data_IF_220574401498
#
_entry.id   IF_220574401498
#
_cell.length_a   1.000
_cell.length_b   1.000
_cell.length_c   1.000
_cell.angle_alpha   90.00
_cell.angle_beta   90.00
_cell.angle_gamma   90.00
#
_symmetry.space_group_name_H-M   'P 1'
#
loop_
_entity.id
_entity.type
_entity.pdbx_description
1 polymer ?
#
# COMPACT_ATOMS: atom_id res chain seq x y z
N UNK A 1 -20.99 47.14 -10.75
CA UNK A 1 -20.02 47.49 -10.31
C UNK A 1 -19.86 45.82 -10.20
N UNK A 2 -19.36 44.69 -10.61
CA UNK A 2 -19.47 43.03 -10.40
C UNK A 2 -18.64 42.90 -9.86
N UNK A 3 -18.69 42.18 -8.78
CA UNK A 3 -17.52 41.48 -8.31
C UNK A 3 -17.18 40.29 -8.66
N UNK A 4 -16.74 40.34 -9.55
CA UNK A 4 -16.47 38.34 -9.75
C UNK A 4 -15.68 37.60 -8.53
N UNK A 5 -16.60 37.50 -7.75
CA UNK A 5 -15.85 36.03 -6.77
C UNK A 5 -14.82 35.11 -7.61
N UNK A 6 -13.75 35.25 -7.68
CA UNK A 6 -12.78 33.88 -8.17
C UNK A 6 -12.99 32.77 -7.25
N UNK A 7 -14.52 31.99 -7.55
CA UNK A 7 -14.41 30.69 -7.35
C UNK A 7 -13.18 29.82 -6.82
N UNK A 8 -12.96 29.68 -5.87
CA UNK A 8 -12.16 29.01 -5.10
C UNK A 8 -10.95 28.12 -6.16
N UNK A 9 -10.04 27.72 -6.71
CA UNK A 9 -9.24 27.17 -6.86
C UNK A 9 -9.21 25.91 -5.75
N UNK A 10 -9.95 24.99 -5.58
CA UNK A 10 -9.48 24.05 -4.45
C UNK A 10 -8.01 23.21 -4.74
N UNK A 11 -7.33 23.59 -3.70
CA UNK A 11 -6.13 22.63 -3.79
C UNK A 11 -6.05 21.37 -4.00
N UNK A 12 -5.65 21.10 -5.26
CA UNK A 12 -6.12 19.64 -5.75
C UNK A 12 -5.63 19.02 -4.62
N UNK A 13 -5.41 17.99 -3.89
CA UNK A 13 -4.79 17.02 -3.01
C UNK A 13 -3.82 16.31 -3.92
N UNK A 14 -2.45 16.31 -3.46
CA UNK A 14 -1.52 15.66 -3.83
C UNK A 14 -1.75 13.98 -4.25
N UNK A 15 -2.47 13.54 -3.19
CA UNK A 15 -3.23 12.14 -2.36
C UNK A 15 -4.04 12.00 -4.14
N UNK A 16 -5.07 13.13 -4.84
CA UNK A 16 -5.91 12.88 -5.86
C UNK A 16 -5.26 12.59 -7.05
N UNK A 17 -4.25 13.41 -7.24
CA UNK A 17 -3.48 13.64 -8.33
C UNK A 17 -2.79 12.00 -8.60
N UNK A 18 -2.07 11.49 -7.50
CA UNK A 18 -1.29 10.44 -7.64
C UNK A 18 -1.96 9.38 -7.70
N UNK A 19 -3.13 9.00 -6.74
CA UNK A 19 -4.22 7.68 -7.33
C UNK A 19 -4.72 7.88 -8.27
N UNK A 20 -4.70 8.92 -9.41
CA UNK A 20 -5.39 9.32 -10.72
C UNK A 20 -4.35 9.06 -11.62
N UNK A 21 -3.06 8.69 -11.44
CA UNK A 21 -1.35 8.61 -11.92
C UNK A 21 -1.76 7.10 -12.70
N UNK A 22 -0.70 6.95 -13.75
CA UNK A 22 -0.65 6.26 -14.19
C UNK A 22 0.03 4.42 -13.72
N UNK A 23 0.82 5.09 -12.87
CA UNK A 23 1.41 4.55 -11.74
C UNK A 23 -0.08 3.73 -10.47
N UNK A 24 -0.83 4.13 -10.38
CA UNK A 24 -2.08 3.79 -9.70
C UNK A 24 -2.98 2.62 -10.60
N UNK A 25 -2.53 2.97 -12.10
CA UNK A 25 -3.56 2.56 -13.17
C UNK A 25 -2.34 0.96 -13.35
N UNK A 26 -0.98 1.09 -13.37
CA UNK A 26 -0.66 -0.12 -13.90
C UNK A 26 -0.58 -1.19 -12.43
N UNK A 27 -0.72 -0.67 -10.56
CA UNK A 27 -0.14 -1.27 -9.77
C UNK A 27 -1.82 -1.91 -9.55
N UNK A 28 -2.67 -1.64 -10.20
CA UNK A 28 -4.26 -1.98 -9.95
C UNK A 28 -4.53 -3.26 -11.23
N UNK A 29 -3.52 -3.61 -12.74
CA UNK A 29 -3.88 -4.15 -13.46
C UNK A 29 -2.61 -5.30 -13.00
N UNK A 30 -1.56 -5.07 -12.05
CA UNK A 30 -0.68 -6.06 -11.74
C UNK A 30 -1.26 -6.76 -10.31
N UNK A 31 -2.23 -6.00 -10.08
CA UNK A 31 -2.99 -6.79 -8.52
C UNK A 31 -4.06 -7.38 -9.24
N UNK A 32 -4.75 -7.39 -9.74
CA UNK A 32 -5.78 -7.90 -10.28
C UNK A 32 -5.14 -9.58 -11.49
N UNK A 33 -4.39 -8.88 -12.14
CA UNK A 33 -3.17 -10.04 -12.72
C UNK A 33 -2.96 -10.96 -11.95
N UNK A 34 -2.18 -10.95 -10.67
CA UNK A 34 -1.84 -11.84 -9.01
C UNK A 34 -2.78 -12.28 -8.93
N UNK A 35 -4.31 -11.90 -8.55
CA UNK A 35 -5.48 -12.61 -8.11
C UNK A 35 -5.40 -13.80 -8.77
N UNK A 36 -5.56 -13.06 -10.23
CA UNK A 36 -6.01 -14.13 -11.23
C UNK A 36 -4.79 -15.60 -11.37
N UNK A 37 -3.68 -15.13 -11.76
CA UNK A 37 -2.76 -15.89 -11.55
C UNK A 37 -2.84 -16.73 -10.39
N UNK A 38 -3.01 -16.22 -9.02
CA UNK A 38 -3.04 -16.76 -7.73
C UNK A 38 -4.54 -17.98 -8.10
N UNK A 39 -5.40 -17.75 -8.50
CA UNK A 39 -6.80 -18.53 -8.31
C UNK A 39 -6.69 -19.82 -9.30
N UNK A 40 -5.76 -19.31 -10.55
CA UNK A 40 -5.40 -20.33 -11.95
C UNK A 40 -4.66 -21.37 -11.29
N UNK A 41 -3.78 -21.60 -10.01
CA UNK A 41 -2.78 -21.87 -9.92
C UNK A 41 -3.02 -22.91 -8.96
N UNK A 42 -3.88 -22.02 -8.26
CA UNK A 42 -4.30 -22.73 -6.57
C UNK A 42 -5.58 -24.32 -7.20
N UNK A 43 -6.34 -23.54 -8.16
CA UNK A 43 -7.36 -24.54 -9.07
C UNK A 43 -6.47 -25.50 -9.73
N UNK A 44 -5.64 -25.17 -10.42
CA UNK A 44 -4.76 -26.08 -11.28
C UNK A 44 -3.76 -26.50 -11.05
N UNK A 45 -2.23 -26.54 -11.26
CA UNK A 45 -1.12 -26.84 -10.75
C UNK A 45 -1.47 -27.09 -9.29
N UNK A 46 -1.29 -25.98 -8.24
CA UNK A 46 -0.77 -26.37 -7.10
C UNK A 46 -1.46 -27.36 -6.56
N UNK A 47 -2.90 -27.71 -6.74
CA UNK A 47 -3.66 -28.56 -6.67
C UNK A 47 -3.75 -30.00 -6.67
N UNK A 48 -2.57 -30.23 -7.85
CA UNK A 48 -1.85 -31.51 -8.24
C UNK A 48 -0.52 -31.52 -7.87
N UNK A 49 0.14 -30.59 -7.20
CA UNK A 49 1.38 -30.64 -6.45
C UNK A 49 1.10 -30.75 -4.91
N UNK A 50 0.19 -30.13 -4.46
CA UNK A 50 -0.08 -30.37 -3.09
C UNK A 50 -0.66 -31.81 -2.51
N UNK A 51 -0.75 -32.54 -3.50
CA UNK A 51 -1.32 -34.21 -3.27
C UNK A 51 -0.06 -34.89 -3.24
N UNK A 52 1.45 -34.25 -3.66
CA UNK A 52 2.34 -34.77 -3.83
C UNK A 52 3.36 -34.56 -2.27
N UNK A 53 2.98 -33.61 -1.55
CA UNK A 53 3.46 -33.44 -0.71
C UNK A 53 3.45 -34.07 0.45
N UNK A 54 4.53 -34.13 1.29
CA UNK A 54 4.36 -35.39 2.60
C UNK A 54 3.66 -34.20 3.25
N UNK A 55 3.15 -35.05 4.78
CA UNK A 55 1.91 -34.01 6.08
C UNK A 55 2.87 -33.12 6.45
N UNK A 56 3.81 -32.52 6.79
CA UNK A 56 4.06 -31.37 6.90
C UNK A 56 4.76 -30.13 6.02
N UNK A 57 4.80 -30.76 4.97
CA UNK A 57 4.92 -29.62 3.61
C UNK A 57 3.40 -28.79 3.05
N UNK A 58 2.51 -30.70 2.90
CA UNK A 58 0.83 -30.30 2.71
C UNK A 58 0.49 -29.76 3.76
N UNK A 59 0.47 -29.78 4.99
CA UNK A 59 -0.08 -28.08 6.20
C UNK A 59 0.75 -26.77 6.03
N UNK A 60 1.36 -26.71 5.60
CA UNK A 60 2.44 -25.67 5.21
C UNK A 60 1.62 -25.31 4.21
N UNK A 61 1.55 -25.77 3.15
CA UNK A 61 1.04 -25.53 1.74
C UNK A 61 -0.43 -24.81 2.09
N UNK A 62 -1.51 -25.20 2.94
CA UNK A 62 -2.75 -24.88 2.95
C UNK A 62 -2.65 -23.67 4.05
N UNK A 63 -1.38 -23.97 4.95
CA UNK A 63 -1.69 -22.55 5.97
C UNK A 63 -0.62 -21.04 4.61
N UNK A 64 -0.12 -20.95 3.62
CA UNK A 64 0.75 -20.34 3.24
C UNK A 64 -0.12 -19.97 1.78
N UNK A 65 -0.89 -20.66 1.10
CA UNK A 65 -2.67 -20.88 0.74
C UNK A 65 -3.37 -19.71 1.20
N UNK A 66 -3.62 -20.15 2.23
CA UNK A 66 -4.58 -19.26 3.30
C UNK A 66 -4.52 -17.42 3.47
N UNK A 67 -2.93 -17.57 3.80
CA UNK A 67 -2.62 -16.25 4.07
C UNK A 67 -2.28 -15.02 2.72
N UNK A 68 -2.15 -16.10 1.66
CA UNK A 68 -1.77 -15.90 0.49
C UNK A 68 -2.83 -14.78 0.12
N UNK A 69 -4.13 -16.14 0.10
CA UNK A 69 -5.41 -15.56 -0.41
C UNK A 69 -5.98 -14.25 0.30
N UNK A 70 -5.72 -13.85 1.98
CA UNK A 70 -6.38 -13.33 2.84
C UNK A 70 -5.70 -12.05 2.19
N UNK A 71 -4.31 -12.14 1.89
CA UNK A 71 -3.62 -10.94 1.66
C UNK A 71 -4.44 -10.24 0.28
N UNK A 72 -4.20 -11.26 -1.02
CA UNK A 72 -4.42 -10.70 -1.78
C UNK A 72 -6.46 -10.14 -1.83
N UNK A 73 -7.10 -10.55 -1.04
CA UNK A 73 -8.07 -10.17 -0.99
C UNK A 73 -8.20 -8.85 -0.60
N UNK A 74 -7.36 -8.23 0.35
CA UNK A 74 -7.46 -7.15 1.24
C UNK A 74 -6.42 -5.98 0.13
N UNK A 75 -5.69 -6.25 -0.05
CA UNK A 75 -5.10 -5.60 -1.65
C UNK A 75 -5.94 -5.56 -2.57
N UNK A 76 -6.74 -6.39 -3.05
CA UNK A 76 -7.62 -5.96 -4.51
C UNK A 76 -8.75 -5.24 -3.46
N UNK A 77 -9.09 -5.15 -2.14
CA UNK A 77 -10.51 -4.24 -1.89
C UNK A 77 -9.76 -3.03 -1.92
N UNK A 78 -8.06 -2.80 -1.66
CA UNK A 78 -8.29 -1.30 -1.03
C UNK A 78 -7.89 -1.18 -2.65
N UNK A 79 -7.03 -1.59 -3.63
CA UNK A 79 -7.21 -1.34 -4.69
C UNK A 79 -8.17 -0.73 -5.49
N UNK A 80 -9.09 -1.72 -5.53
CA UNK A 80 -10.81 -1.73 -5.56
C UNK A 80 -11.39 -0.10 -5.55
N UNK A 81 -11.52 0.09 -4.02
CA UNK A 81 -11.68 1.23 -3.59
C UNK A 81 -11.29 2.58 -4.26
N UNK A 82 -10.10 2.68 -4.01
CA UNK A 82 -8.77 3.90 -5.00
C UNK A 82 -9.51 3.97 -6.04
N UNK A 83 -9.63 2.73 -6.65
CA UNK A 83 -10.18 3.05 -8.25
C UNK A 83 -11.58 3.45 -8.10
N UNK A 84 -12.51 3.03 -7.51
CA UNK A 84 -13.94 3.93 -7.25
C UNK A 84 -13.63 5.40 -6.91
N UNK A 85 -12.62 5.78 -6.41
CA UNK A 85 -12.18 7.12 -6.08
C UNK A 85 -11.57 7.63 -7.27
N UNK A 86 -10.68 7.19 -8.03
CA UNK A 86 -10.66 7.89 -9.14
C UNK A 86 -11.43 7.69 -10.44
N UNK A 87 -12.74 6.97 -10.73
CA UNK A 87 -13.64 7.40 -11.20
C UNK A 87 -14.77 8.00 -10.95
N UNK A 88 -14.71 8.70 -9.61
CA UNK A 88 -15.23 9.55 -9.21
C UNK A 88 -16.49 9.07 -8.44
N UNK A 89 -16.74 7.45 -8.82
CA UNK A 89 -18.16 7.13 -8.05
C UNK A 89 -17.93 6.95 -6.35
N UNK A 90 -16.76 7.44 -5.74
CA UNK A 90 -16.67 7.60 -4.50
C UNK A 90 -16.13 8.67 -3.91
N UNK A 91 -16.55 9.06 -2.94
CA UNK A 91 -15.83 10.59 -2.41
C UNK A 91 -14.37 9.91 -1.36
N UNK A 92 -13.40 10.60 -1.22
CA UNK A 92 -12.17 10.40 -0.88
C UNK A 92 -12.65 10.14 0.93
N UNK A 93 -13.53 11.04 1.85
CA UNK A 93 -13.99 11.13 3.21
C UNK A 93 -14.96 9.11 2.88
N UNK A 94 -15.48 8.80 2.16
CA UNK A 94 -16.08 8.10 1.85
C UNK A 94 -15.06 6.73 1.94
N UNK A 95 -13.81 6.76 1.20
CA UNK A 95 -13.32 5.96 0.79
C UNK A 95 -12.29 5.50 2.15
N UNK A 96 -12.08 6.61 2.77
CA UNK A 96 -11.21 6.91 4.00
C UNK A 96 -12.01 6.47 5.29
N UNK A 97 -13.29 6.41 5.67
CA UNK A 97 -14.23 5.34 6.12
C UNK A 97 -13.69 3.78 6.02
N UNK A 98 -14.72 3.56 4.28
CA UNK A 98 -14.09 2.27 4.59
C UNK A 98 -12.97 1.59 4.30
N UNK A 99 -12.08 1.90 3.76
CA UNK A 99 -10.38 1.68 4.44
C UNK A 99 -10.09 1.35 5.84
N UNK A 100 -10.70 1.94 6.74
CA UNK A 100 -10.52 1.55 8.11
C UNK A 100 -10.99 0.03 8.37
N UNK A 101 -11.66 -0.57 7.75
CA UNK A 101 -12.79 -1.87 7.72
C UNK A 101 -11.68 -2.80 7.31
N UNK A 102 -11.08 -2.04 6.05
CA UNK A 102 -9.39 -2.72 4.81
C UNK A 102 -8.60 -2.76 6.16
N UNK A 103 -8.49 -4.12 7.08
CA UNK A 103 -6.77 -4.25 7.45
C UNK A 103 -5.90 -4.62 7.02
N UNK A 104 -5.17 -3.82 6.00
CA UNK A 104 -4.26 -4.27 5.21
C UNK A 104 -2.65 -4.33 6.40
N UNK A 105 -2.65 -5.66 6.24
CA UNK A 105 -1.74 -6.81 7.48
C UNK A 105 -0.33 -5.75 7.42
N UNK A 106 -0.46 -5.47 8.61
CA UNK A 106 0.71 -4.69 9.65
C UNK A 106 2.18 -5.68 9.73
N UNK A 107 1.82 -6.91 10.01
CA UNK A 107 2.91 -7.99 10.14
C UNK A 107 2.54 -8.85 9.90
N UNK A 108 2.95 -9.98 8.97
CA UNK A 108 2.28 -11.29 8.77
C UNK A 108 2.95 -11.73 10.54
N UNK A 109 1.61 -12.85 11.02
CA UNK A 109 2.21 -13.62 12.26
C UNK A 109 3.24 -14.82 11.21
N UNK A 110 4.65 -15.08 12.60
CA UNK A 110 5.48 -15.73 12.17
C UNK A 110 5.02 -16.73 11.45
N UNK A 111 5.91 -17.34 10.18
CA UNK A 111 5.05 -18.60 9.56
C UNK A 111 5.57 -19.68 10.66
N UNK A 112 3.95 -20.23 10.36
CA UNK A 112 3.89 -21.33 11.08
C UNK A 112 4.04 -21.36 12.85
N UNK A 113 3.10 -21.60 13.80
CA UNK A 113 3.73 -22.16 15.06
C UNK A 113 4.71 -23.16 15.32
N UNK A 114 5.57 -22.83 15.86
CA UNK A 114 7.05 -23.84 15.72
C UNK A 114 6.16 -25.15 15.96
N UNK A 115 7.01 -26.18 15.84
CA UNK A 115 6.50 -27.88 16.27
C UNK A 115 6.57 -27.60 17.59
N UNK A 116 5.52 -28.29 18.13
CA UNK A 116 5.48 -28.74 19.82
C UNK A 116 6.45 -29.28 19.53
N UNK A 117 7.42 -29.18 20.71
CA UNK A 117 8.79 -29.53 21.04
C UNK A 117 8.50 -30.94 21.68
N UNK A 118 8.81 -32.23 20.76
CA UNK A 118 8.68 -33.50 20.50
C UNK A 118 8.35 -34.32 19.32
N UNK A 119 8.49 -33.49 18.10
CA UNK A 119 8.51 -34.52 16.92
C UNK A 119 9.23 -34.05 16.06
N UNK A 120 10.14 -34.56 15.76
CA UNK A 120 11.29 -34.83 14.59
C UNK A 120 11.87 -33.29 13.91
N UNK A 121 13.28 -33.15 13.93
CA UNK A 121 13.91 -32.23 13.22
C UNK A 121 13.68 -30.64 13.26
N UNK A 122 14.02 -30.41 14.49
CA UNK A 122 14.42 -28.83 14.58
C UNK A 122 15.50 -27.99 12.90
N UNK A 123 14.63 -27.58 12.36
CA UNK A 123 15.62 -26.94 11.56
C UNK A 123 14.96 -26.51 9.79
N UNK A 124 14.10 -27.18 9.65
CA UNK A 124 13.97 -27.06 7.89
C UNK A 124 12.42 -26.93 7.99
N UNK A 125 12.50 -25.68 7.49
CA UNK A 125 10.89 -25.10 7.22
C UNK A 125 10.85 -26.14 5.77
N UNK A 126 9.39 -26.85 6.06
CA UNK A 126 9.02 -27.38 5.11
C UNK A 126 8.83 -26.98 3.56
N UNK A 127 9.91 -27.49 2.34
CA UNK A 127 9.89 -27.17 1.10
C UNK A 127 8.23 -26.73 0.33
N UNK A 128 7.73 -25.70 0.20
CA UNK A 128 7.04 -25.34 -0.31
C UNK A 128 7.13 -25.41 -2.27
N UNK A 129 6.25 -25.94 -3.13
CA UNK A 129 5.96 -26.08 -4.18
C UNK A 129 6.47 -24.27 -4.92
N UNK A 130 7.74 -24.06 -5.51
CA UNK A 130 7.88 -23.04 -6.44
C UNK A 130 6.92 -22.02 -7.21
N UNK A 131 6.04 -22.72 -7.57
CA UNK A 131 5.05 -21.94 -8.02
C UNK A 131 4.04 -20.71 -7.13
N UNK A 132 3.85 -21.39 -5.78
CA UNK A 132 3.32 -20.80 -5.06
C UNK A 132 4.52 -20.10 -4.04
N UNK A 133 5.71 -20.02 -3.84
CA UNK A 133 6.37 -19.28 -3.29
C UNK A 133 6.29 -18.26 -3.93
N UNK A 134 6.77 -17.86 -5.80
CA UNK A 134 6.34 -16.71 -6.67
C UNK A 134 5.19 -16.10 -6.32
N UNK A 135 4.34 -16.45 -6.35
CA UNK A 135 3.24 -15.65 -5.71
C UNK A 135 3.10 -15.72 -4.73
N UNK A 136 3.52 -15.77 -3.20
CA UNK A 136 3.69 -15.39 -1.93
C UNK A 136 5.11 -14.34 -2.55
N UNK A 137 6.03 -14.21 -3.03
CA UNK A 137 7.30 -13.02 -3.17
C UNK A 137 6.48 -11.96 -3.97
N UNK A 138 5.79 -12.57 -4.92
CA UNK A 138 4.70 -11.53 -5.96
C UNK A 138 3.79 -10.79 -5.25
N UNK A 139 3.42 -11.13 -4.35
CA UNK A 139 2.18 -10.66 -3.14
C UNK A 139 2.81 -9.91 -2.26
N UNK A 140 3.80 -9.91 -1.65
CA UNK A 140 4.73 -9.01 -0.60
C UNK A 140 4.95 -8.05 -1.19
N UNK A 141 6.14 -8.13 -2.50
CA UNK A 141 5.97 -6.91 -3.14
C UNK A 141 4.99 -5.88 -3.52
N UNK A 142 3.65 -6.66 -3.78
CA UNK A 142 2.47 -5.53 -4.28
C UNK A 142 1.94 -5.07 -2.96
N UNK A 143 2.28 -5.78 -1.91
CA UNK A 143 1.40 -5.14 -0.09
C UNK A 143 2.47 -3.90 -0.30
N UNK A 144 4.11 -4.02 -0.52
CA UNK A 144 4.94 -2.86 -0.25
C UNK A 144 4.30 -1.73 -1.29
N UNK A 145 4.22 -1.82 -2.42
CA UNK A 145 3.70 -0.74 -3.41
C UNK A 145 2.27 -0.37 -2.87
N UNK A 146 1.43 -1.25 -2.28
CA UNK A 146 0.03 -0.60 -1.66
C UNK A 146 0.32 0.24 -0.57
N UNK A 147 1.38 -0.33 0.21
CA UNK A 147 1.72 0.37 1.47
C UNK A 147 2.20 2.14 1.00
N UNK A 148 3.36 1.73 0.84
CA UNK A 148 3.81 2.78 0.34
C UNK A 148 3.13 4.01 -0.36
N UNK A 149 1.93 3.87 -1.11
CA UNK A 149 1.18 4.73 -1.68
C UNK A 149 -0.28 4.82 -0.71
N UNK A 150 -0.33 4.33 -0.32
CA UNK A 150 -1.74 4.62 0.92
C UNK A 150 -0.87 5.49 2.37
N UNK A 151 0.16 4.97 2.52
CA UNK A 151 1.02 6.25 3.32
C UNK A 151 1.29 7.29 2.22
N UNK A 152 1.48 7.81 1.25
CA UNK A 152 1.26 9.12 0.36
C UNK A 152 0.42 9.54 0.14
N UNK A 153 -1.02 9.34 0.04
CA UNK A 153 -2.15 9.61 0.03
C UNK A 153 -2.64 9.87 1.45
N UNK A 154 -2.53 9.24 2.50
CA UNK A 154 -2.83 9.58 3.68
C UNK A 154 -1.45 10.24 4.38
N UNK A 155 -0.50 10.97 3.99
CA UNK A 155 0.69 11.96 4.69
C UNK A 155 -0.10 12.89 4.89
N UNK A 156 0.22 13.37 6.72
CA UNK A 156 -0.69 14.67 6.58
C UNK A 156 -0.17 16.36 5.63
N UNK A 157 -0.53 16.59 5.22
CA UNK A 157 0.07 17.90 4.42
C UNK A 157 1.22 18.32 4.78
N UNK A 158 2.23 18.85 4.04
CA UNK A 158 3.30 19.14 4.79
C UNK A 158 2.92 20.64 5.54
N UNK A 159 3.62 20.40 6.78
CA UNK A 159 3.35 21.40 8.26
C UNK A 159 4.17 22.63 7.45
N UNK A 160 3.79 23.76 6.79
CA UNK A 160 4.13 24.88 6.09
C UNK A 160 5.77 25.05 7.44
N UNK A 161 6.60 25.32 6.66
CA UNK A 161 7.76 25.61 7.50
C UNK A 161 7.33 26.90 8.39
N UNK A 162 7.25 26.77 9.49
CA UNK A 162 6.53 27.82 10.21
C UNK A 162 7.09 29.17 9.89
N UNK A 163 6.37 29.76 9.14
CA UNK A 163 6.27 31.05 8.63
C UNK A 163 7.04 31.92 8.71
N UNK A 164 8.42 31.96 8.52
CA UNK A 164 9.87 32.65 8.69
C UNK A 164 10.47 32.50 7.56
N UNK A 165 9.82 33.04 6.26
CA UNK A 165 10.84 33.44 5.00
C UNK A 165 11.97 33.68 5.33
N UNK A 166 13.06 32.80 5.11
CA UNK A 166 14.55 33.41 4.90
C UNK A 166 15.08 34.79 4.39
N UNK A 167 14.32 34.86 3.71
CA UNK A 167 14.07 36.18 2.80
C UNK A 167 13.52 37.53 3.56
N UNK A 168 12.56 37.55 4.31
CA UNK A 168 12.52 38.35 5.65
C UNK A 168 13.36 38.51 6.35
N UNK A 169 13.68 37.56 6.66
CA UNK A 169 14.93 38.14 7.72
C UNK A 169 16.59 38.57 7.16
N UNK A 170 16.44 38.53 5.75
CA UNK A 170 17.66 39.11 5.06
C UNK A 170 17.33 40.47 5.00
N UNK A 171 15.85 40.74 4.30
CA UNK A 171 15.53 41.56 4.08
C UNK A 171 15.51 42.75 5.25
N UNK A 172 15.08 42.07 6.52
CA UNK A 172 15.39 42.90 7.84
C UNK A 172 16.39 43.38 8.16
N UNK A 173 17.53 42.48 8.01
CA UNK A 173 18.94 42.84 8.16
C UNK A 173 19.10 43.84 7.49
N UNK A 174 18.66 44.08 6.19
CA UNK A 174 19.08 44.75 4.61
C UNK A 174 18.71 46.06 5.16
N UNK A 175 17.25 46.49 5.38
CA UNK A 175 16.97 47.82 6.47
C UNK A 175 17.71 48.29 7.25
N UNK A 176 17.86 47.44 8.32
CA UNK A 176 18.51 47.84 9.49
C UNK A 176 19.91 48.09 9.09
N UNK A 177 20.78 47.45 8.17
CA UNK A 177 22.05 48.30 7.41
C UNK A 177 22.09 49.31 6.85
N UNK A 178 20.69 49.98 5.90
CA UNK A 178 20.69 51.27 5.63
C UNK A 178 19.99 52.23 6.39
N UNK A 179 19.32 51.89 7.36
CA UNK A 179 18.65 52.52 7.83
C UNK A 179 19.87 53.20 9.34
N UNK A 180 20.91 52.52 9.30
CA UNK A 180 22.31 53.25 10.27
C UNK A 180 22.91 53.98 9.57
N UNK A 181 22.73 55.31 8.87
CA UNK A 181 23.55 55.64 8.20
C UNK A 181 23.33 57.32 8.62
N UNK A 182 24.23 57.72 9.60
CA UNK A 182 24.57 58.83 10.27
C UNK A 182 24.96 59.94 8.83
N UNK A 183 24.32 61.43 9.63
CA UNK A 183 24.50 62.05 8.67
C UNK A 183 25.62 62.77 8.28
#
# INVERSE_FOLDING_TARGET
MSDRVIDGLQPVSFGARLAASQNFSRLFRDGMKLVEDTAAYLDGPGRRESKLLDRAASLAYATESMRLTTRLMQLASWLLLHRAVNEGEMSLAQANKDRMRIKLPAEEPPPYPPPLAGEGRVGETPALPAGLDDLIARSKKLKDQVRRLDATIHAPPPTAPASGNPFEFQLGMLRAAFERRPP
#
